data_IF_454483090195
#
_entry.id   IF_454483090195
#
_cell.length_a   1.000
_cell.length_b   1.000
_cell.length_c   1.000
_cell.angle_alpha   90.00
_cell.angle_beta   90.00
_cell.angle_gamma   90.00
#
_symmetry.space_group_name_H-M   'P 1'
#
loop_
_entity.id
_entity.type
_entity.pdbx_description
1 polymer ?
#
# COMPACT_ATOMS: atom_id res chain seq x y z
N UNK A 1 10.27 -10.47 -4.37
CA UNK A 1 10.33 -8.87 -4.46
C UNK A 1 9.40 -8.37 -3.16
N UNK A 2 10.79 -8.04 -2.03
CA UNK A 2 10.48 -7.33 -1.10
C UNK A 2 10.63 -5.73 -1.95
N UNK A 3 9.49 -5.11 -2.42
CA UNK A 3 9.52 -4.26 -2.37
C UNK A 3 9.26 -3.09 -0.99
N UNK A 4 9.80 -1.90 -0.77
CA UNK A 4 9.42 -0.49 -0.41
C UNK A 4 8.04 -0.89 0.48
N UNK A 5 7.67 -2.18 0.74
CA UNK A 5 5.92 -1.71 1.28
C UNK A 5 6.21 -0.73 3.08
N UNK A 6 5.23 -0.14 3.36
CA UNK A 6 5.26 0.85 4.62
C UNK A 6 5.34 -0.78 5.73
N UNK A 7 6.13 -0.07 6.40
CA UNK A 7 6.65 -1.41 7.79
C UNK A 7 4.90 -1.86 8.37
N UNK A 8 5.02 -3.13 8.74
CA UNK A 8 3.35 -3.04 9.37
C UNK A 8 3.64 -2.62 10.87
N UNK A 9 2.62 -1.50 10.83
CA UNK A 9 2.84 -1.47 12.32
C UNK A 9 2.04 -1.50 13.40
N UNK A 10 1.84 -2.32 14.47
CA UNK A 10 1.25 -2.53 15.02
C UNK A 10 0.10 -1.53 16.20
N UNK A 11 -1.06 -1.78 16.28
CA UNK A 11 -2.09 -1.37 17.28
C UNK A 11 -1.40 -0.47 18.58
N UNK A 12 -0.26 -0.72 19.21
CA UNK A 12 -0.11 -0.01 20.39
C UNK A 12 1.58 0.99 20.17
N UNK A 13 1.74 0.71 19.11
CA UNK A 13 2.81 1.24 18.09
C UNK A 13 2.09 2.88 17.34
N UNK A 14 0.99 2.27 16.80
CA UNK A 14 -0.04 3.70 16.22
C UNK A 14 -0.43 4.70 17.30
N UNK A 15 -0.96 4.04 18.27
CA UNK A 15 -1.54 4.92 19.51
C UNK A 15 -0.51 6.02 19.75
N UNK A 16 1.17 6.11 20.08
CA UNK A 16 1.97 6.51 20.12
C UNK A 16 2.66 7.54 19.60
N UNK A 17 1.93 7.74 18.05
CA UNK A 17 1.86 8.71 17.18
C UNK A 17 1.07 9.90 17.61
N UNK A 18 1.64 11.12 16.81
CA UNK A 18 1.01 12.24 16.44
C UNK A 18 0.06 11.75 15.53
N UNK A 19 -0.67 13.38 15.47
CA UNK A 19 -1.57 13.08 14.32
C UNK A 19 -1.01 13.08 13.01
N UNK A 20 0.07 14.31 13.25
CA UNK A 20 0.47 14.72 11.71
C UNK A 20 1.40 13.28 10.94
N UNK A 21 2.05 12.49 11.78
CA UNK A 21 2.87 11.64 11.41
C UNK A 21 2.00 10.46 11.11
N UNK A 22 0.95 10.19 11.36
CA UNK A 22 -0.69 9.18 11.25
C UNK A 22 -1.22 9.57 10.13
N UNK A 23 -0.74 10.81 9.46
CA UNK A 23 -1.70 11.72 8.63
C UNK A 23 -0.61 10.64 7.58
N UNK A 24 0.95 11.54 7.53
CA UNK A 24 2.15 10.97 6.28
C UNK A 24 1.49 9.53 6.11
N UNK A 25 2.11 8.53 7.33
CA UNK A 25 1.95 7.30 7.19
C UNK A 25 0.31 6.81 6.49
N UNK A 26 -0.49 7.11 6.56
CA UNK A 26 -1.81 6.87 5.76
C UNK A 26 -1.64 7.29 4.66
N UNK A 27 -0.91 8.37 4.15
CA UNK A 27 -1.12 9.05 2.66
C UNK A 27 0.52 8.17 1.67
N UNK A 28 1.57 7.75 2.64
CA UNK A 28 2.54 6.44 2.22
C UNK A 28 1.80 5.08 1.87
N UNK A 29 0.93 4.94 2.51
CA UNK A 29 -0.04 3.58 2.87
C UNK A 29 -0.90 3.42 1.24
N UNK A 30 -1.74 4.85 1.16
CA UNK A 30 -2.65 4.75 0.24
C UNK A 30 -2.15 4.76 -1.53
N UNK A 31 -0.64 5.34 -1.77
CA UNK A 31 -0.27 5.68 -2.56
C UNK A 31 0.21 4.19 -2.87
N UNK A 32 0.90 3.29 -1.77
CA UNK A 32 1.23 1.76 -2.50
C UNK A 32 0.38 0.87 -2.18
N UNK A 33 -0.72 1.29 -2.03
CA UNK A 33 -2.18 0.17 -2.17
C UNK A 33 -2.56 0.71 -4.24
N UNK A 34 -2.46 2.14 -4.46
CA UNK A 34 -2.72 2.43 -6.13
C UNK A 34 -1.98 1.45 -6.86
N UNK A 35 -0.64 1.80 -6.26
CA UNK A 35 0.53 1.04 -7.22
C UNK A 35 0.08 -0.15 -7.34
N UNK A 36 0.29 -1.08 -6.02
CA UNK A 36 -0.48 -2.26 -6.35
C UNK A 36 -1.71 -2.85 -6.65
N UNK A 37 -2.83 -1.99 -6.74
CA UNK A 37 -4.30 -2.09 -7.66
C UNK A 37 -3.65 -1.84 -8.74
N UNK A 38 -2.73 -1.20 -10.02
CA UNK A 38 -2.65 -1.33 -10.94
C UNK A 38 -1.68 -2.16 -11.45
N UNK A 39 -0.64 -2.72 -10.83
CA UNK A 39 -0.22 -3.78 -11.10
C UNK A 39 -0.87 -4.70 -11.18
N UNK A 40 -1.62 -5.00 -10.32
CA UNK A 40 -3.13 -6.50 -10.51
C UNK A 40 -3.85 -6.20 -11.48
N UNK A 41 -4.64 -4.90 -11.65
CA UNK A 41 -5.17 -4.97 -13.38
C UNK A 41 -4.34 -5.28 -14.55
N UNK A 42 -2.95 -4.73 -14.46
CA UNK A 42 -2.09 -5.09 -15.36
C UNK A 42 -1.74 -6.75 -15.22
N UNK A 43 -1.53 -7.00 -14.70
CA UNK A 43 -1.18 -9.34 -14.46
C UNK A 43 -2.98 -9.61 -14.79
N UNK A 44 -3.94 -9.17 -14.47
CA UNK A 44 -5.01 -9.30 -14.61
C UNK A 44 -5.46 -9.60 -16.56
N UNK A 45 -4.97 -8.44 -17.01
CA UNK A 45 -5.13 -8.05 -18.72
C UNK A 45 -4.29 -9.13 -19.09
N UNK A 46 -2.70 -9.47 -18.62
CA UNK A 46 -2.13 -10.07 -19.19
C UNK A 46 -2.15 -11.62 -18.84
N UNK A 47 -2.65 -12.26 -18.03
CA UNK A 47 -2.97 -13.45 -17.20
C UNK A 47 -4.54 -14.22 -17.87
N UNK A 48 -5.10 -13.23 -17.81
CA UNK A 48 -6.82 -13.01 -19.24
C UNK A 48 -7.31 -12.52 -20.30
N UNK A 49 -6.19 -12.30 -21.25
CA UNK A 49 -6.69 -11.79 -22.52
C UNK A 49 -8.10 -12.46 -22.78
N UNK A 50 -9.03 -11.52 -22.89
CA UNK A 50 -9.91 -12.01 -23.39
C UNK A 50 -9.90 -11.50 -25.05
N UNK A 51 -9.50 -12.81 -25.61
CA UNK A 51 -9.98 -13.56 -27.23
C UNK A 51 -8.90 -12.52 -27.65
#
# INVERSE_FOLDING_TARGET
MEKNLPPKLDSETLKQLATEQLVEIIIEQASAIEQLKSRVIELEIITSPKY
#
